data_IF_843464334532
#
_entry.id   IF_843464334532
#
_cell.length_a   1.000
_cell.length_b   1.000
_cell.length_c   1.000
_cell.angle_alpha   90.00
_cell.angle_beta   90.00
_cell.angle_gamma   90.00
#
_symmetry.space_group_name_H-M   'P 1'
#
loop_
_entity.id
_entity.type
_entity.pdbx_description
1 polymer ?
#
# COMPACT_ATOMS: atom_id res chain seq x y z
N UNK A 1 -25.43 -13.34 1.94
CA UNK A 1 -24.39 -12.57 2.55
C UNK A 1 -23.11 -12.89 1.82
N UNK A 2 -22.35 -11.54 0.64
CA UNK A 2 -20.86 -12.00 -0.57
C UNK A 2 -19.99 -11.40 0.73
N UNK A 3 -19.28 -12.38 0.35
CA UNK A 3 -17.76 -12.79 1.37
C UNK A 3 -16.40 -12.18 0.20
N UNK A 4 -15.12 -11.93 0.65
CA UNK A 4 -14.56 -11.85 0.28
C UNK A 4 -13.41 -12.51 -0.63
N UNK A 5 -13.77 -13.98 -0.35
CA UNK A 5 -12.99 -15.01 -1.20
C UNK A 5 -14.71 -15.17 -2.29
N UNK A 6 -15.68 -14.81 -2.44
CA UNK A 6 -16.27 -14.93 -3.78
C UNK A 6 -16.32 -13.60 -4.51
N UNK A 7 -15.08 -13.05 -4.55
CA UNK A 7 -14.94 -11.98 -5.43
C UNK A 7 -13.47 -12.15 -6.33
N UNK A 8 -14.04 -12.09 -7.59
CA UNK A 8 -12.65 -12.43 -8.57
C UNK A 8 -12.48 -11.17 -8.87
N UNK A 9 -10.94 -11.33 -8.34
CA UNK A 9 -9.91 -10.34 -8.39
C UNK A 9 -9.52 -10.01 -9.74
N UNK A 10 -9.17 -8.98 -10.19
CA UNK A 10 -7.79 -8.86 -11.41
C UNK A 10 -7.31 -7.49 -11.15
N UNK A 11 -5.84 -7.95 -11.30
CA UNK A 11 -4.62 -6.64 -10.57
C UNK A 11 -4.21 -6.66 -11.87
N UNK A 12 -4.60 -4.99 -12.21
CA UNK A 12 -4.01 -4.83 -13.56
C UNK A 12 -3.16 -3.16 -13.03
N UNK A 13 -2.37 -3.18 -13.88
CA UNK A 13 -1.40 -1.48 -13.87
C UNK A 13 -2.29 -0.23 -14.21
N UNK A 14 -2.07 0.62 -13.76
CA UNK A 14 -3.46 1.62 -13.66
C UNK A 14 -2.83 2.85 -15.07
N UNK A 15 -3.39 3.09 -15.43
CA UNK A 15 -3.08 3.80 -16.81
C UNK A 15 -4.02 4.79 -17.46
N UNK A 16 -3.72 5.48 -18.22
CA UNK A 16 -4.72 6.50 -18.48
C UNK A 16 -6.16 5.87 -19.22
N UNK A 17 -5.78 4.63 -19.70
CA UNK A 17 -7.41 3.77 -19.93
C UNK A 17 -8.24 3.32 -19.12
N UNK A 18 -7.78 3.43 -17.74
CA UNK A 18 -8.38 2.83 -16.91
C UNK A 18 -8.73 4.14 -16.00
N UNK A 19 -8.38 5.35 -16.34
CA UNK A 19 -8.68 6.47 -16.03
C UNK A 19 -10.67 6.59 -15.07
N UNK A 20 -11.31 6.03 -16.17
CA UNK A 20 -13.06 5.87 -16.07
C UNK A 20 -13.07 4.98 -15.37
N UNK A 21 -12.38 4.29 -14.99
CA UNK A 21 -12.92 2.96 -13.57
C UNK A 21 -13.00 3.41 -12.67
N UNK A 22 -11.56 4.45 -12.29
CA UNK A 22 -11.53 4.87 -11.19
C UNK A 22 -12.77 6.38 -10.30
N UNK A 23 -13.30 6.31 -11.60
CA UNK A 23 -13.77 7.91 -10.95
C UNK A 23 -14.98 7.59 -9.80
N UNK A 24 -15.42 6.62 -9.55
CA UNK A 24 -16.20 6.39 -8.61
C UNK A 24 -15.98 5.69 -7.29
N UNK A 25 -14.36 5.65 -7.22
CA UNK A 25 -13.73 4.99 -5.87
C UNK A 25 -13.39 6.06 -5.20
N UNK A 26 -13.88 5.10 -3.99
CA UNK A 26 -13.91 6.09 -3.14
C UNK A 26 -13.56 5.17 -1.31
N UNK A 27 -12.32 6.03 -0.58
CA UNK A 27 -11.68 4.92 0.36
C UNK A 27 -12.45 5.96 1.81
N UNK A 28 -12.66 6.98 1.35
CA UNK A 28 -12.84 7.64 2.95
C UNK A 28 -12.54 8.51 3.14
N UNK A 29 -10.71 8.60 2.17
CA UNK A 29 -9.69 9.47 2.29
C UNK A 29 -9.66 10.92 1.06
N UNK A 30 -9.91 12.13 1.16
CA UNK A 30 -10.20 12.81 0.35
C UNK A 30 -8.82 12.70 -0.11
N UNK A 31 -8.17 12.92 0.35
CA UNK A 31 -6.37 12.91 -0.39
C UNK A 31 -6.16 12.48 -1.27
N UNK A 32 -6.56 11.01 -0.19
CA UNK A 32 -5.57 9.59 -1.00
C UNK A 32 -6.89 9.05 -2.66
N UNK A 33 -8.28 9.60 -2.31
CA UNK A 33 -8.90 9.64 -3.45
C UNK A 33 -8.41 10.50 -4.53
N UNK A 34 -7.94 11.69 -4.42
CA UNK A 34 -7.79 12.59 -4.98
C UNK A 34 -6.34 12.64 -6.02
N UNK A 35 -5.45 11.42 -4.71
CA UNK A 35 -4.28 10.90 -5.59
C UNK A 35 -4.14 10.14 -6.62
N UNK A 36 -5.16 9.14 -6.90
CA UNK A 36 -5.88 8.07 -7.73
C UNK A 36 -6.34 8.54 -8.68
N UNK A 37 -7.33 10.04 -8.53
CA UNK A 37 -8.25 10.55 -9.84
C UNK A 37 -6.79 11.11 -10.80
N UNK A 38 -6.03 11.76 -10.18
CA UNK A 38 -5.55 13.32 -10.44
C UNK A 38 -4.06 12.97 -10.70
N UNK A 39 -3.44 11.87 -10.30
CA UNK A 39 -1.83 11.94 -9.84
C UNK A 39 -1.82 10.60 -10.60
N UNK A 40 -1.98 9.51 -9.63
CA UNK A 40 -1.05 8.44 -9.83
C UNK A 40 -0.72 7.65 -11.61
N UNK A 41 -1.83 8.52 -12.13
CA UNK A 41 -1.59 7.52 -13.88
C UNK A 41 -0.78 8.48 -14.04
N UNK A 42 0.02 9.55 -14.00
CA UNK A 42 1.21 10.26 -14.62
C UNK A 42 2.06 10.76 -13.26
N UNK A 43 2.13 10.37 -12.49
CA UNK A 43 3.34 10.41 -11.29
C UNK A 43 4.32 9.65 -11.82
N UNK A 44 5.60 10.12 -12.19
CA UNK A 44 6.87 9.84 -12.87
C UNK A 44 7.68 8.90 -11.51
N UNK A 45 7.12 9.21 -10.13
CA UNK A 45 8.18 8.34 -9.04
C UNK A 45 7.72 7.01 -8.74
N UNK A 46 6.18 6.86 -9.20
CA UNK A 46 5.31 5.59 -8.87
C UNK A 46 5.15 4.81 -10.11
N UNK A 47 4.53 3.23 -9.72
CA UNK A 47 3.66 2.60 -10.54
C UNK A 47 2.27 2.27 -9.99
N UNK A 48 1.07 2.41 -9.89
CA UNK A 48 0.00 2.13 -9.53
C UNK A 48 -0.62 1.20 -10.05
N UNK A 49 -0.88 0.32 -9.29
CA UNK A 49 -1.92 -1.03 -9.60
C UNK A 49 -3.37 -0.66 -9.09
N UNK A 50 -4.27 -0.87 -9.97
CA UNK A 50 -5.95 -1.29 -9.04
C UNK A 50 -6.34 -3.00 -9.42
N UNK A 51 -6.99 -2.96 -8.56
CA UNK A 51 -7.54 -4.34 -8.67
C UNK A 51 -8.91 -4.35 -8.77
N UNK A 52 -9.54 -4.87 -9.59
CA UNK A 52 -10.89 -4.76 -10.07
C UNK A 52 -11.69 -6.18 -9.65
N UNK A 53 -13.31 -6.07 -9.33
CA UNK A 53 -13.45 -7.18 -9.32
C UNK A 53 -14.31 -7.73 -10.83
N UNK A 54 -13.86 -8.59 -11.30
CA UNK A 54 -14.19 -8.88 -12.44
C UNK A 54 -15.97 -9.11 -12.50
N UNK A 55 -16.63 -9.46 -11.89
CA UNK A 55 -18.28 -9.54 -11.71
C UNK A 55 -18.77 -8.45 -12.24
N UNK A 56 -18.78 -6.91 -11.70
CA UNK A 56 -19.32 -5.68 -11.69
C UNK A 56 -18.25 -4.55 -12.68
N UNK A 57 -17.07 -4.91 -12.74
CA UNK A 57 -15.87 -4.14 -13.32
C UNK A 57 -15.38 -2.83 -12.00
N UNK A 58 -16.09 -3.23 -10.61
CA UNK A 58 -15.83 -1.86 -9.58
C UNK A 58 -14.04 -2.34 -9.13
N UNK A 59 -13.46 -1.18 -8.55
CA UNK A 59 -12.10 -1.17 -8.25
C UNK A 59 -12.76 -1.26 -6.80
N UNK A 60 -11.85 -1.85 -6.29
CA UNK A 60 -11.69 -2.48 -5.18
C UNK A 60 -10.67 -2.09 -3.93
N UNK A 61 -9.91 -2.11 -4.75
CA UNK A 61 -8.41 -1.28 -3.99
C UNK A 61 -7.55 -0.88 -5.14
N UNK A 62 -6.72 -0.16 -4.59
CA UNK A 62 -5.49 0.51 -5.27
C UNK A 62 -4.47 0.59 -4.42
N UNK A 63 -2.95 0.43 -5.05
CA UNK A 63 -2.04 0.52 -4.53
C UNK A 63 -0.94 1.11 -5.30
N UNK A 64 0.38 1.87 -4.84
CA UNK A 64 0.91 2.74 -5.41
C UNK A 64 2.64 2.19 -5.01
N UNK A 65 3.44 1.96 -5.10
CA UNK A 65 4.79 1.20 -5.09
C UNK A 65 6.05 2.34 -5.91
N UNK A 66 6.73 2.23 -5.08
CA UNK A 66 8.25 3.63 -5.49
C UNK A 66 9.00 3.02 -5.11
N UNK A 67 10.49 3.08 -5.92
CA UNK A 67 12.07 2.87 -4.78
C UNK A 67 11.79 3.38 -3.93
N UNK A 68 12.61 3.09 -2.98
CA UNK A 68 13.33 3.90 -1.37
C UNK A 68 14.48 3.48 -0.87
N UNK A 69 14.58 3.71 -0.01
CA UNK A 69 16.15 3.63 1.01
C UNK A 69 15.77 3.74 2.32
N UNK A 70 15.72 2.82 3.35
CA UNK A 70 16.18 3.30 4.59
C UNK A 70 17.80 3.30 5.04
N UNK A 71 17.26 4.53 5.51
CA UNK A 71 18.73 4.94 6.02
C UNK A 71 18.89 5.61 7.35
N UNK A 72 20.05 4.54 7.95
CA UNK A 72 20.84 4.47 9.38
C UNK A 72 21.66 5.05 9.58
N UNK A 73 21.85 6.01 10.80
CA UNK A 73 22.74 7.17 11.03
C UNK A 73 23.18 6.37 12.64
N UNK A 74 24.34 5.61 12.15
CA UNK A 74 24.90 4.92 13.92
C UNK A 74 25.25 5.90 14.84
N UNK A 75 25.12 7.10 14.45
CA UNK A 75 25.25 8.57 15.57
C UNK A 75 26.88 8.56 15.95
N UNK A 76 27.94 7.37 15.69
CA UNK A 76 29.15 7.52 15.74
C UNK A 76 29.98 7.68 14.62
N UNK A 77 30.29 9.26 13.98
CA UNK A 77 31.61 9.48 13.50
C UNK A 77 31.20 9.36 11.84
N UNK A 78 30.05 9.53 11.14
CA UNK A 78 30.03 9.27 9.88
C UNK A 78 29.72 8.13 9.32
N UNK A 79 29.04 7.07 9.98
CA UNK A 79 28.94 5.80 9.52
C UNK A 79 27.46 5.97 9.15
N UNK A 80 26.58 5.89 8.16
CA UNK A 80 25.47 5.90 7.25
C UNK A 80 25.30 4.26 7.34
N UNK A 81 24.62 3.62 7.43
CA UNK A 81 24.27 2.02 5.97
C UNK A 81 22.30 2.42 5.57
N UNK A 82 22.53 2.25 4.33
CA UNK A 82 21.32 2.53 3.27
C UNK A 82 20.91 0.78 2.99
N UNK A 83 19.73 0.51 3.19
CA UNK A 83 18.73 -0.42 3.14
C UNK A 83 18.01 -0.29 1.96
N UNK A 84 17.86 -0.76 0.66
CA UNK A 84 17.43 -0.70 0.11
C UNK A 84 16.09 -0.77 -0.11
N UNK A 85 14.63 -0.33 -0.32
CA UNK A 85 13.68 -0.56 0.10
C UNK A 85 12.68 -0.54 -1.24
N UNK A 86 11.35 -0.94 -1.04
CA UNK A 86 10.14 -1.08 -1.93
C UNK A 86 9.30 -0.20 -1.16
N UNK A 87 8.77 1.35 -1.41
CA UNK A 87 7.74 2.07 -0.63
C UNK A 87 6.49 1.66 -1.16
N UNK A 88 5.72 1.30 -0.27
CA UNK A 88 4.13 1.14 -0.37
C UNK A 88 3.55 2.87 -0.09
N UNK A 89 3.67 3.67 -1.09
CA UNK A 89 3.36 4.84 -1.18
C UNK A 89 2.03 5.49 -0.73
N UNK A 90 1.10 4.16 -1.44
CA UNK A 90 -0.62 4.67 -0.85
C UNK A 90 -1.08 2.88 -1.14
N UNK A 91 -1.87 2.41 -0.59
CA UNK A 91 -3.11 1.56 -0.43
C UNK A 91 -4.29 2.04 0.07
N UNK A 92 -5.04 1.97 -0.60
CA UNK A 92 -6.45 1.82 0.14
C UNK A 92 -7.67 1.05 -0.62
N UNK A 93 -8.68 0.85 -0.05
CA UNK A 93 -9.82 0.05 0.03
C UNK A 93 -10.95 0.24 -0.22
N UNK A 94 -11.51 0.94 -1.23
CA UNK A 94 -12.93 1.69 -1.63
C UNK A 94 -14.13 1.37 -0.07
N UNK A 95 -14.25 2.19 0.16
CA UNK A 95 -15.72 2.14 1.67
C UNK A 95 -16.41 0.58 1.37
N UNK A 96 -17.36 0.43 0.52
CA UNK A 96 -17.83 -0.77 0.41
C UNK A 96 -17.53 -1.90 0.71
N UNK A 97 -15.79 -2.27 0.67
CA UNK A 97 -15.51 -3.12 0.77
C UNK A 97 -14.26 -3.81 2.05
N UNK A 98 -13.98 -2.21 2.74
CA UNK A 98 -13.70 -2.13 4.30
C UNK A 98 -14.48 -2.98 4.77
N UNK A 99 -13.89 -3.74 5.62
CA UNK A 99 -14.19 -4.21 7.05
C UNK A 99 -15.13 -5.82 6.59
N UNK A 100 -15.10 -5.90 5.51
CA UNK A 100 -15.58 -7.00 4.72
C UNK A 100 -15.00 -8.48 5.18
N UNK A 101 -15.73 -9.30 5.44
CA UNK A 101 -14.81 -10.57 6.13
C UNK A 101 -14.75 -11.04 4.79
N UNK A 102 -13.42 -12.31 4.92
CA UNK A 102 -12.90 -12.59 4.09
C UNK A 102 -14.08 -14.30 3.97
N UNK A 103 -14.37 -14.53 4.50
CA UNK A 103 -15.29 -15.78 4.64
C UNK A 103 -16.05 -16.12 5.86
N UNK A 104 -17.03 -17.03 6.00
CA UNK A 104 -17.92 -17.10 6.82
C UNK A 104 -16.57 -17.33 8.21
N UNK A 105 -15.33 -17.65 7.82
CA UNK A 105 -14.77 -18.13 8.77
C UNK A 105 -13.98 -17.13 9.65
N UNK A 106 -14.31 -16.68 10.88
CA UNK A 106 -14.00 -15.36 11.83
C UNK A 106 -12.26 -15.42 11.73
N UNK A 107 -11.51 -16.73 11.41
CA UNK A 107 -10.16 -16.76 11.53
C UNK A 107 -9.38 -16.36 10.94
N UNK A 108 -10.04 -16.07 9.12
CA UNK A 108 -9.81 -15.71 7.82
C UNK A 108 -9.60 -14.72 8.30
N UNK A 109 -9.86 -13.97 8.92
CA UNK A 109 -10.23 -12.15 8.71
C UNK A 109 -10.47 -11.74 7.84
N UNK A 110 -10.45 -10.26 6.98
CA UNK A 110 -10.72 -9.37 6.48
C UNK A 110 -10.13 -9.68 4.74
N UNK A 111 -11.32 -9.35 3.63
CA UNK A 111 -10.82 -8.91 2.86
C UNK A 111 -9.88 -8.04 2.63
N UNK A 112 -9.47 -7.16 2.93
CA UNK A 112 -8.41 -6.05 3.33
C UNK A 112 -7.15 -6.89 4.25
N UNK A 113 -7.22 -7.51 4.43
CA UNK A 113 -5.80 -8.24 4.60
C UNK A 113 -5.17 -9.26 3.73
N UNK A 114 -6.31 -9.69 3.19
CA UNK A 114 -6.14 -10.78 1.93
C UNK A 114 -5.50 -9.83 1.12
N UNK A 115 -6.03 -8.64 0.87
CA UNK A 115 -5.41 -7.54 -0.46
C UNK A 115 -4.08 -7.15 -0.20
N UNK A 116 -4.23 -7.03 0.85
CA UNK A 116 -2.60 -6.60 1.37
C UNK A 116 -1.52 -7.47 1.06
N UNK A 117 -1.84 -8.69 1.45
CA UNK A 117 -0.78 -9.81 2.05
C UNK A 117 -0.53 -9.94 -0.25
N UNK A 118 -1.80 -9.75 -1.09
CA UNK A 118 -1.50 -9.84 -2.10
C UNK A 118 -0.34 -8.91 -2.91
N UNK A 119 -0.74 -7.35 -2.12
CA UNK A 119 0.52 -6.83 -2.34
C UNK A 119 1.91 -7.03 -1.93
N UNK A 120 2.41 -7.08 -0.93
CA UNK A 120 3.22 -8.11 -0.34
C UNK A 120 4.03 -9.10 -0.67
N UNK A 121 2.94 -10.33 -1.51
CA UNK A 121 3.58 -11.32 -1.85
C UNK A 121 3.92 -10.56 -3.51
N UNK A 122 3.24 -9.94 -3.54
CA UNK A 122 3.79 -9.15 -5.27
C UNK A 122 5.31 -8.32 -4.89
N UNK A 123 5.17 -7.87 -4.33
CA UNK A 123 6.51 -7.18 -3.80
C UNK A 123 7.74 -8.39 -3.48
N UNK A 124 7.52 -9.24 -2.93
CA UNK A 124 8.40 -10.51 -2.30
C UNK A 124 8.99 -10.79 -3.75
N UNK A 125 8.15 -10.76 -4.84
CA UNK A 125 8.96 -12.14 -5.61
C UNK A 125 9.39 -11.15 -7.24
N UNK A 126 8.97 -9.53 -6.98
CA UNK A 126 9.50 -8.43 -7.56
C UNK A 126 11.40 -8.55 -7.24
N UNK A 127 11.28 -8.38 -5.81
CA UNK A 127 12.13 -8.26 -5.16
C UNK A 127 13.16 -9.25 -5.40
N UNK A 128 12.61 -10.39 -5.54
CA UNK A 128 13.67 -11.51 -5.23
C UNK A 128 13.84 -12.06 -7.06
N UNK A 129 13.03 -11.57 -7.91
CA UNK A 129 13.26 -11.71 -9.40
C UNK A 129 13.68 -10.93 -10.03
N UNK A 130 13.71 -9.83 -9.79
CA UNK A 130 13.91 -8.54 -11.00
C UNK A 130 14.80 -6.96 -9.92
N UNK A 131 14.56 -6.96 -8.51
CA UNK A 131 15.47 -5.69 -8.03
C UNK A 131 15.62 -6.10 -6.26
N UNK A 132 16.78 -6.45 -6.18
CA UNK A 132 16.84 -6.71 -4.44
C UNK A 132 16.56 -5.39 -3.68
N UNK A 133 15.91 -5.79 -2.44
CA UNK A 133 15.91 -5.29 -1.43
C UNK A 133 15.46 -5.57 -0.64
N UNK A 134 15.88 -4.94 1.17
CA UNK A 134 15.54 -5.65 1.90
C UNK A 134 14.75 -5.36 2.88
N UNK A 135 13.54 -3.86 2.54
CA UNK A 135 12.84 -3.77 3.42
C UNK A 135 11.22 -3.38 2.26
N UNK A 136 10.43 -3.70 3.00
CA UNK A 136 9.07 -2.60 2.72
C UNK A 136 8.87 -1.58 3.71
N UNK A 137 9.23 -0.25 2.88
CA UNK A 137 9.00 0.55 3.74
C UNK A 137 7.05 1.31 3.47
N UNK A 138 6.27 2.06 4.44
CA UNK A 138 5.17 2.97 4.39
C UNK A 138 4.94 4.02 5.52
N UNK A 139 4.19 5.06 5.10
CA UNK A 139 3.82 6.22 6.27
C UNK A 139 2.59 5.71 6.39
N UNK A 140 1.48 5.05 7.21
CA UNK A 140 0.48 4.68 8.20
C UNK A 140 -0.12 6.39 8.21
N UNK A 141 -1.59 6.86 7.90
CA UNK A 141 -2.20 7.42 8.54
C UNK A 141 -2.50 6.75 9.85
N UNK A 142 -2.51 7.86 10.97
CA UNK A 142 -3.12 6.75 12.20
C UNK A 142 -4.10 5.73 12.49
N UNK A 143 -5.01 6.13 11.57
CA UNK A 143 -5.99 5.24 11.70
C UNK A 143 -6.02 4.03 11.50
N UNK A 144 -4.59 3.66 10.86
CA UNK A 144 -4.49 2.58 9.66
C UNK A 144 -3.20 1.69 10.54
N UNK A 145 -2.64 2.51 11.44
CA UNK A 145 -1.34 1.68 12.40
C UNK A 145 -1.86 0.26 12.88
N UNK A 146 -2.55 0.18 13.50
CA UNK A 146 -2.98 -0.95 13.87
C UNK A 146 -3.29 -2.55 12.30
N UNK A 147 -3.58 -2.02 11.59
CA UNK A 147 -3.75 -2.37 10.19
C UNK A 147 -2.02 -3.23 10.02
N UNK A 148 -1.57 -2.26 9.03
CA UNK A 148 -0.34 -2.35 9.20
C UNK A 148 0.61 -3.65 10.79
N UNK A 149 0.93 -2.98 11.44
CA UNK A 149 0.97 -3.66 12.39
C UNK A 149 0.69 -5.24 12.46
N UNK A 150 -0.65 -5.45 12.46
CA UNK A 150 -1.08 -7.22 12.98
C UNK A 150 -0.64 -7.71 11.31
N UNK A 151 -0.20 -6.81 10.05
CA UNK A 151 0.32 -6.78 9.17
C UNK A 151 2.03 -7.32 8.90
N UNK A 152 2.29 -7.26 10.17
CA UNK A 152 3.51 -7.75 10.20
C UNK A 152 4.92 -6.47 9.64
N UNK A 153 4.17 -5.46 10.02
CA UNK A 153 5.09 -3.95 10.12
C UNK A 153 5.15 -3.34 11.40
N UNK A 154 6.70 -2.77 11.68
CA UNK A 154 6.64 -2.54 12.98
C UNK A 154 6.68 -0.58 12.46
N UNK A 155 6.48 -0.10 13.63
CA UNK A 155 6.84 1.41 13.88
C UNK A 155 8.05 1.94 13.39
N UNK A 156 8.64 2.90 12.90
CA UNK A 156 9.99 3.19 13.32
C UNK A 156 10.23 5.02 13.36
N UNK A 157 9.92 5.41 14.47
CA UNK A 157 9.29 6.53 14.62
C UNK A 157 10.69 7.53 14.75
N UNK A 158 11.43 7.15 15.75
CA UNK A 158 12.86 7.43 15.77
C UNK A 158 14.14 8.05 14.72
N UNK A 159 13.82 6.65 13.95
CA UNK A 159 14.96 6.89 12.80
C UNK A 159 14.98 7.43 11.28
N UNK A 160 13.20 7.55 10.88
CA UNK A 160 12.62 8.04 10.18
C UNK A 160 12.35 10.05 10.03
N UNK A 161 13.01 10.75 9.81
CA UNK A 161 12.93 11.91 9.39
C UNK A 161 11.54 12.34 8.09
N UNK A 162 10.57 12.31 8.55
CA UNK A 162 9.59 13.10 7.33
C UNK A 162 10.21 13.47 6.21
N UNK A 163 10.08 13.42 5.03
CA UNK A 163 10.24 14.22 4.25
C UNK A 163 9.40 15.68 4.27
N UNK A 164 9.54 16.66 4.10
CA UNK A 164 9.16 18.12 4.30
C UNK A 164 7.14 17.92 3.63
N UNK A 165 6.96 17.02 3.05
CA UNK A 165 5.91 16.65 2.00
C UNK A 165 4.24 16.42 3.67
N UNK A 166 3.87 17.77 3.56
CA UNK A 166 2.48 18.21 3.78
C UNK A 166 1.71 16.68 4.32
N UNK A 167 1.44 16.14 3.09
CA UNK A 167 0.96 15.28 3.00
C UNK A 167 1.24 13.80 4.00
N UNK A 168 2.55 13.75 4.03
CA UNK A 168 2.84 12.84 5.65
C UNK A 168 3.19 13.57 7.02
N UNK A 169 2.29 14.72 6.90
CA UNK A 169 2.50 15.05 8.51
C UNK A 169 1.01 14.52 8.97
N UNK A 170 2.30 14.00 10.61
CA UNK A 170 0.87 13.00 11.23
C UNK A 170 1.15 11.63 10.96
N UNK A 171 1.84 11.27 9.68
CA UNK A 171 1.57 9.90 9.17
C UNK A 171 3.25 9.10 10.10
N UNK A 172 2.68 8.10 10.84
CA UNK A 172 3.90 7.08 11.43
C UNK A 172 4.80 6.22 10.00
N UNK A 173 5.87 6.53 10.18
CA UNK A 173 6.90 5.67 9.30
C UNK A 173 6.42 3.99 9.99
N UNK A 174 6.54 3.15 9.21
CA UNK A 174 6.45 1.88 9.51
C UNK A 174 7.48 1.06 8.01
N UNK A 175 8.27 -0.15 8.60
CA UNK A 175 8.75 -0.87 7.80
C UNK A 175 8.41 -2.49 8.12
N UNK A 176 8.44 -3.29 7.06
CA UNK A 176 8.76 -4.73 7.52
C UNK A 176 10.05 -5.80 7.09
N UNK A 177 10.82 -6.52 7.56
CA UNK A 177 12.01 -6.97 6.91
C UNK A 177 11.41 -7.94 5.14
N UNK A 178 11.84 -8.13 4.38
CA UNK A 178 11.99 -8.83 3.29
C UNK A 178 12.80 -10.41 3.40
#
# INVERSE_FOLDING_TARGET
MIYGQDIKKEIIRFTAEEKDSVKNFNCGNEVINSYLKEEACDDPQTVTFIVKDKSNNKVICYYSLSCSGLVLDHGTGNKITIYPAVEIKMFAIDENYQHMPYSNDVEEGNLSDMLFADVIAYIYRFTDEQCGADKITLYSVPDAVNFYSRNGFNEFREFMKSSTSWFLDGCVPMYMDL
#
